data_IF_070169838088
#
_entry.id   IF_070169838088
#
_cell.length_a   1.000
_cell.length_b   1.000
_cell.length_c   1.000
_cell.angle_alpha   90.00
_cell.angle_beta   90.00
_cell.angle_gamma   90.00
#
_symmetry.space_group_name_H-M   'P 1'
#
loop_
_entity.id
_entity.type
_entity.pdbx_description
1 polymer ?
#
# COMPACT_ATOMS: atom_id res chain seq x y z
N UNK A 1 -30.36 11.32 -6.07
CA UNK A 1 -29.79 11.54 -7.33
C UNK A 1 -28.32 10.45 -7.04
N UNK A 2 -28.07 9.78 -8.46
CA UNK A 2 -27.17 8.19 -8.89
C UNK A 2 -25.83 9.15 -8.34
N UNK A 3 -25.60 8.18 -8.02
CA UNK A 3 -23.60 8.13 -7.32
C UNK A 3 -23.22 8.65 -8.65
N UNK A 4 -22.81 9.81 -8.91
CA UNK A 4 -22.08 9.61 -10.34
C UNK A 4 -20.59 9.80 -10.39
N UNK A 5 -20.02 8.62 -10.75
CA UNK A 5 -18.70 8.19 -10.58
C UNK A 5 -17.32 9.62 -11.19
N UNK A 6 -16.31 9.37 -10.30
CA UNK A 6 -15.29 10.14 -11.03
C UNK A 6 -14.39 9.62 -11.29
N UNK A 7 -13.21 10.30 -13.02
CA UNK A 7 -12.60 9.90 -13.30
C UNK A 7 -11.51 10.65 -13.29
N UNK A 8 -10.36 11.07 -13.25
CA UNK A 8 -9.13 11.76 -13.50
C UNK A 8 -8.95 12.09 -14.91
N UNK A 9 -8.40 13.19 -15.49
CA UNK A 9 -8.19 13.57 -16.57
C UNK A 9 -6.54 13.88 -17.09
N UNK A 10 -6.15 13.64 -18.44
CA UNK A 10 -5.04 14.33 -18.62
C UNK A 10 -4.80 15.61 -18.76
N UNK A 11 -3.97 16.52 -19.05
CA UNK A 11 -4.04 18.35 -19.93
C UNK A 11 -4.29 17.69 -21.58
N UNK A 12 -4.68 17.00 -21.57
CA UNK A 12 -4.84 16.53 -23.54
C UNK A 12 -6.27 16.54 -23.52
N UNK A 13 -6.93 16.09 -22.38
CA UNK A 13 -8.59 15.85 -22.37
C UNK A 13 -8.75 14.55 -22.57
N UNK A 14 -8.05 13.67 -22.19
CA UNK A 14 -8.04 12.28 -22.13
C UNK A 14 -8.54 11.88 -20.65
N UNK A 15 -9.89 11.17 -20.45
CA UNK A 15 -10.50 10.84 -18.95
C UNK A 15 -9.45 9.05 -18.58
N UNK A 16 -8.99 9.67 -17.06
CA UNK A 16 -8.32 8.62 -17.08
C UNK A 16 -9.22 7.61 -15.91
N UNK A 17 -9.21 6.30 -16.12
CA UNK A 17 -10.26 5.63 -15.04
C UNK A 17 -9.80 5.28 -13.27
N UNK A 18 -10.40 4.91 -12.69
CA UNK A 18 -10.60 4.78 -11.35
C UNK A 18 -9.46 3.23 -11.15
N UNK A 19 -7.92 3.32 -11.44
CA UNK A 19 -7.23 2.55 -11.59
C UNK A 19 -5.64 3.17 -10.77
N UNK A 20 -5.50 1.92 -9.78
CA UNK A 20 -4.80 2.56 -8.57
C UNK A 20 -3.52 3.08 -9.16
N UNK A 21 -3.38 2.21 -10.21
CA UNK A 21 -1.52 2.93 -11.20
C UNK A 21 -1.80 4.50 -11.14
N UNK A 22 -2.67 5.07 -11.35
CA UNK A 22 -2.84 6.56 -11.93
C UNK A 22 -2.98 7.45 -10.61
N UNK A 23 -2.77 6.94 -9.27
CA UNK A 23 -3.36 7.56 -8.30
C UNK A 23 -2.86 8.72 -8.09
N UNK A 24 -3.12 10.19 -7.83
CA UNK A 24 -2.78 11.37 -7.64
C UNK A 24 -1.89 11.54 -6.52
N UNK A 25 -0.97 11.23 -6.34
CA UNK A 25 0.24 11.20 -5.29
C UNK A 25 0.80 12.41 -4.74
N UNK A 26 0.66 12.73 -3.35
CA UNK A 26 1.21 13.96 -2.92
C UNK A 26 2.37 14.27 -3.24
N UNK A 27 3.58 15.03 -3.64
CA UNK A 27 4.96 15.32 -3.97
C UNK A 27 5.61 14.94 -2.63
N UNK A 28 6.79 13.81 -2.74
CA UNK A 28 7.62 13.80 -1.86
C UNK A 28 7.51 13.00 -0.65
N UNK A 29 6.16 12.47 -0.93
CA UNK A 29 5.75 11.23 0.05
C UNK A 29 6.11 9.91 -0.30
N UNK A 30 7.15 9.50 -1.16
CA UNK A 30 7.76 8.06 -0.97
C UNK A 30 8.03 7.63 -0.37
N UNK A 31 7.81 6.35 0.43
CA UNK A 31 8.90 5.53 1.88
C UNK A 31 9.40 4.47 0.98
N UNK A 32 10.28 3.76 1.18
CA UNK A 32 10.94 2.35 1.02
C UNK A 32 10.84 1.76 1.52
N UNK A 33 10.04 0.50 2.01
CA UNK A 33 10.57 -0.30 2.85
C UNK A 33 11.24 -1.71 2.86
N UNK A 34 12.46 -1.18 3.61
CA UNK A 34 13.44 -2.40 2.83
C UNK A 34 13.04 -3.48 3.63
N UNK A 35 12.78 -4.91 3.27
CA UNK A 35 12.33 -6.13 3.13
C UNK A 35 14.19 -6.89 3.68
N UNK A 36 14.90 -7.53 4.24
CA UNK A 36 15.86 -7.56 4.83
C UNK A 36 16.02 -9.51 5.04
N UNK A 37 14.99 -10.48 5.40
CA UNK A 37 14.75 -11.09 5.44
C UNK A 37 13.38 -11.79 4.98
N UNK A 38 12.63 -13.12 4.79
CA UNK A 38 11.58 -13.24 4.87
C UNK A 38 11.17 -13.44 6.06
N UNK A 39 9.80 -13.14 6.57
CA UNK A 39 9.03 -13.65 7.63
C UNK A 39 9.47 -13.12 8.65
N UNK A 40 10.50 -11.76 8.26
CA UNK A 40 10.82 -10.94 10.01
C UNK A 40 9.07 -9.83 9.80
N UNK A 41 9.33 -9.41 11.16
CA UNK A 41 8.24 -8.17 11.73
C UNK A 41 8.83 -7.32 11.49
N UNK A 42 8.25 -6.21 10.46
CA UNK A 42 8.60 -5.09 10.04
C UNK A 42 7.27 -3.90 10.65
N UNK A 43 8.03 -2.84 11.16
CA UNK A 43 7.07 -1.29 11.01
C UNK A 43 7.47 -0.58 10.61
N UNK A 44 6.46 0.30 10.22
CA UNK A 44 6.20 1.58 9.34
C UNK A 44 5.39 2.60 10.13
N UNK A 45 5.67 3.65 10.34
CA UNK A 45 5.08 4.92 10.74
C UNK A 45 4.49 5.27 9.34
N UNK A 46 2.99 5.23 9.83
CA UNK A 46 1.97 6.20 8.66
C UNK A 46 1.16 7.21 9.41
N UNK A 47 0.64 8.23 8.45
CA UNK A 47 -0.86 8.86 9.02
C UNK A 47 -1.76 8.46 9.10
N UNK A 48 -2.69 8.40 10.08
CA UNK A 48 -3.65 7.98 10.90
C UNK A 48 -5.16 8.18 9.52
N UNK A 49 -6.18 7.73 8.85
CA UNK A 49 -6.76 8.22 7.79
C UNK A 49 -6.80 8.23 6.90
N UNK A 50 -5.29 8.46 6.18
CA UNK A 50 -4.33 8.96 5.01
C UNK A 50 -4.60 7.65 4.24
N UNK A 51 -4.97 7.87 3.00
CA UNK A 51 -5.36 7.08 1.54
C UNK A 51 -3.09 6.64 1.13
N UNK A 52 -3.01 5.62 1.31
CA UNK A 52 -1.95 5.53 0.39
C UNK A 52 -2.22 4.28 -0.56
N UNK A 53 -0.87 4.52 -1.68
CA UNK A 53 -0.87 3.44 -2.88
C UNK A 53 0.31 2.69 -2.34
N UNK A 54 0.70 1.50 -2.42
CA UNK A 54 1.78 0.22 -1.99
C UNK A 54 2.32 -0.74 -3.05
N UNK A 55 3.39 -1.15 -3.78
CA UNK A 55 3.54 -1.91 -4.34
C UNK A 55 5.33 -2.75 -3.92
N UNK A 56 4.82 -3.90 -3.39
CA UNK A 56 5.84 -4.97 -3.41
C UNK A 56 6.31 -5.22 -4.51
N UNK A 57 7.43 -5.08 -4.61
CA UNK A 57 8.69 -5.51 -5.47
C UNK A 57 9.40 -6.58 -5.06
N UNK A 58 8.82 -7.87 -5.82
CA UNK A 58 9.42 -9.17 -5.57
C UNK A 58 8.81 -10.36 -6.59
N UNK A 59 9.16 -11.06 -6.16
CA UNK A 59 9.27 -12.27 -7.23
C UNK A 59 7.54 -12.98 -7.53
N UNK A 60 7.09 -13.10 -8.80
CA UNK A 60 5.98 -13.41 -8.79
C UNK A 60 5.15 -14.57 -7.74
N UNK A 61 4.15 -14.00 -7.61
CA UNK A 61 3.37 -15.52 -6.66
C UNK A 61 4.08 -14.92 -5.29
N UNK A 62 4.50 -14.21 -4.89
CA UNK A 62 5.60 -13.35 -3.54
C UNK A 62 3.92 -12.50 -3.01
N UNK A 63 4.03 -12.44 -1.64
CA UNK A 63 3.14 -11.80 -1.14
C UNK A 63 3.61 -10.60 -0.06
N UNK A 64 3.38 -9.68 0.26
CA UNK A 64 3.40 -8.84 1.63
C UNK A 64 2.12 -8.82 2.15
N UNK A 65 2.09 -9.50 3.66
CA UNK A 65 1.13 -9.34 4.40
C UNK A 65 1.32 -8.40 5.57
N UNK A 66 0.49 -7.32 5.82
CA UNK A 66 0.34 -6.39 6.81
C UNK A 66 -0.81 -6.51 7.72
N UNK A 67 -0.25 -5.24 8.49
CA UNK A 67 -1.56 -5.16 9.75
C UNK A 67 -1.38 -3.69 10.79
N UNK A 68 -2.32 -3.62 11.70
CA UNK A 68 -2.61 -2.70 12.29
C UNK A 68 -2.20 -2.97 13.78
N UNK A 69 -2.69 -4.30 14.24
CA UNK A 69 -2.29 -4.88 15.81
C UNK A 69 -1.42 -5.56 15.63
N UNK A 70 -0.27 -6.10 14.29
CA UNK A 70 0.92 -6.55 14.34
C UNK A 70 0.88 -7.77 13.39
N UNK A 71 1.94 -8.04 12.91
CA UNK A 71 1.87 -8.79 11.72
C UNK A 71 3.09 -10.31 12.94
N UNK A 72 2.33 -11.55 13.36
CA UNK A 72 2.95 -12.54 13.41
C UNK A 72 2.04 -13.38 12.78
N UNK A 73 3.44 -14.57 11.84
CA UNK A 73 2.65 -14.79 10.55
C UNK A 73 1.05 -15.93 11.75
N UNK A 74 0.26 -15.34 12.48
CA UNK A 74 -0.33 -16.01 12.45
C UNK A 74 -1.68 -15.53 12.32
N UNK A 75 -2.55 -16.29 11.36
CA UNK A 75 -3.73 -15.57 10.48
C UNK A 75 -5.27 -14.68 11.44
N UNK A 76 -5.05 -14.77 12.33
CA UNK A 76 -5.64 -13.50 13.13
C UNK A 76 -5.23 -12.56 12.77
N UNK A 77 -4.15 -12.25 12.55
CA UNK A 77 -3.46 -10.18 12.37
C UNK A 77 -3.40 -10.27 10.73
N UNK A 78 -3.76 -10.73 10.20
CA UNK A 78 -2.89 -10.06 8.75
C UNK A 78 -4.86 -9.62 7.91
N UNK A 79 -4.66 -8.15 8.17
CA UNK A 79 -6.02 -7.53 7.93
C UNK A 79 -6.01 -7.01 5.86
N UNK A 80 -4.52 -6.58 5.90
CA UNK A 80 -4.33 -6.99 4.45
C UNK A 80 -3.06 -7.69 3.55
N UNK A 81 -2.87 -7.73 2.51
CA UNK A 81 -2.30 -9.12 1.46
C UNK A 81 -1.62 -8.00 0.18
N UNK A 82 -0.81 -7.53 -0.12
CA UNK A 82 -0.33 -7.13 -1.05
C UNK A 82 0.81 -7.85 -2.05
N UNK A 83 0.23 -8.41 -2.94
CA UNK A 83 1.19 -9.18 -3.55
C UNK A 83 2.37 -8.90 -4.45
N UNK A 84 2.79 -8.97 -4.94
CA UNK A 84 4.11 -8.82 -5.75
C UNK A 84 3.62 -8.42 -7.04
N UNK A 85 4.71 -6.89 -7.29
CA UNK A 85 4.55 -6.35 -8.72
C UNK A 85 3.13 -6.11 -9.31
N UNK A 86 2.37 -5.50 -8.01
CA UNK A 86 0.99 -5.11 -8.18
C UNK A 86 0.59 -3.46 -7.13
N UNK A 87 -0.13 -2.88 -7.97
CA UNK A 87 -0.15 -1.71 -6.96
C UNK A 87 -1.35 -2.19 -5.82
N UNK A 88 -1.94 -1.74 -4.80
CA UNK A 88 -2.72 -1.68 -3.92
C UNK A 88 -3.10 -0.03 -3.42
N UNK A 89 -4.43 -0.19 -2.88
CA UNK A 89 -4.46 1.07 -2.37
C UNK A 89 -5.30 0.46 -1.17
N UNK A 90 -4.43 1.46 -0.06
CA UNK A 90 -5.58 0.68 1.13
C UNK A 90 -5.25 2.33 2.11
N UNK A 91 -6.13 2.63 3.12
CA UNK A 91 -6.26 3.33 3.91
C UNK A 91 -5.73 3.10 5.26
N UNK A 92 -5.38 3.55 5.91
CA UNK A 92 -4.85 3.25 7.45
C UNK A 92 -5.66 4.00 8.63
N UNK A 93 -6.73 2.96 8.92
CA UNK A 93 -7.67 3.08 10.18
C UNK A 93 -7.46 4.42 10.90
N UNK A 94 -8.63 4.91 11.04
CA UNK A 94 -8.46 6.58 12.21
C UNK A 94 -8.43 5.36 13.41
N UNK A 95 -7.38 6.24 14.00
CA UNK A 95 -6.51 6.10 15.38
C UNK A 95 -5.67 5.10 15.49
N UNK A 96 -5.09 4.74 14.13
CA UNK A 96 -3.68 3.76 14.19
C UNK A 96 -2.74 4.29 12.99
N UNK A 97 -1.64 4.40 13.56
CA UNK A 97 -0.06 5.07 12.92
C UNK A 97 0.66 3.98 12.29
N UNK A 98 0.92 2.87 13.31
CA UNK A 98 1.60 2.10 12.68
C UNK A 98 1.30 0.88 12.05
N UNK A 99 1.72 0.90 10.71
CA UNK A 99 1.36 0.01 9.84
C UNK A 99 2.97 -1.42 10.21
N UNK A 100 2.51 -2.36 10.20
CA UNK A 100 2.93 -3.78 10.90
C UNK A 100 3.37 -4.60 9.34
N UNK A 101 4.23 -4.90 8.79
CA UNK A 101 4.10 -5.50 7.51
C UNK A 101 5.80 -7.05 7.35
N UNK A 102 4.93 -7.98 7.04
CA UNK A 102 5.98 -9.12 6.85
C UNK A 102 5.98 -9.54 5.61
N UNK A 103 7.17 -9.93 4.78
CA UNK A 103 6.71 -10.52 3.32
C UNK A 103 7.16 -12.15 3.26
N UNK A 104 7.17 -12.89 2.22
CA UNK A 104 7.04 -14.02 2.24
C UNK A 104 8.35 -14.41 1.12
N UNK A 105 9.41 -12.69 0.94
CA UNK A 105 10.72 -13.31 0.42
C UNK A 105 11.86 -12.46 1.22
N UNK A 106 12.91 -12.42 0.90
CA UNK A 106 13.37 -11.51 1.61
C UNK A 106 14.68 -10.65 0.63
N UNK A 107 15.56 -9.34 0.91
CA UNK A 107 16.11 -9.31 0.08
C UNK A 107 15.55 -8.10 -0.81
N UNK A 108 14.25 -7.77 -0.51
CA UNK A 108 13.33 -6.74 -1.39
C UNK A 108 12.78 -5.51 -0.83
N UNK A 109 12.15 -5.10 -1.65
CA UNK A 109 11.47 -3.83 -1.24
C UNK A 109 10.31 -3.80 -1.59
N UNK A 110 9.77 -2.79 -0.92
CA UNK A 110 7.81 -2.21 -0.89
C UNK A 110 7.93 -1.02 -1.03
N UNK A 111 7.30 -0.16 -2.22
CA UNK A 111 7.12 1.63 -1.94
C UNK A 111 6.13 2.04 -1.86
N UNK A 112 6.02 2.72 -0.50
CA UNK A 112 4.33 3.49 -0.13
C UNK A 112 4.42 4.60 -0.48
N UNK A 113 3.23 5.70 -0.84
CA UNK A 113 3.10 6.83 -1.47
C UNK A 113 2.06 7.25 -1.31
N UNK A 114 1.37 8.70 -0.43
CA UNK A 114 0.52 9.12 -0.23
C UNK A 114 -0.58 9.32 -1.61
N UNK A 115 -1.75 9.33 -1.05
CA UNK A 115 -2.43 9.73 -2.09
C UNK A 115 -2.93 11.19 -1.75
N UNK A 116 -3.35 11.88 -2.46
CA UNK A 116 -4.32 13.44 -2.11
C UNK A 116 -5.36 13.50 -2.28
N UNK A 117 -6.10 13.71 -1.11
CA UNK A 117 -7.30 13.32 -0.71
C UNK A 117 -8.13 14.12 -1.57
#
# INVERSE_FOLDING_TARGET
MPVSEVYSNDNSGNRVPAMVECANPVAASGITLTIASSGADYTQTLVAGQMYVITFVGTAGKVMLASITGVTSTAANIEWIFMANVNYIFRMPYGSTTLYFEANEGSKVAYVRKLAG
#
